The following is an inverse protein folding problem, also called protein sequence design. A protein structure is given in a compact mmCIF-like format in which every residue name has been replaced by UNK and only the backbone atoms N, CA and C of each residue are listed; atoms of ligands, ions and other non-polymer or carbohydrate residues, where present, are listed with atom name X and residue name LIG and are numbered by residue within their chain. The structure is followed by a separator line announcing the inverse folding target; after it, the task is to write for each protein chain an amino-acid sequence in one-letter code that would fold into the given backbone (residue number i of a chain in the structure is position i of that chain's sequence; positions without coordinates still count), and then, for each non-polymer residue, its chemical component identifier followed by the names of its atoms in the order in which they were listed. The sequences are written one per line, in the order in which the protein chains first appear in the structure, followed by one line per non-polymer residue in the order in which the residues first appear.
data_IF_398639871405
#
_entry.id   IF_398639871405
#
_cell.length_a   1.000
_cell.length_b   1.000
_cell.length_c   1.000
_cell.angle_alpha   90.00
_cell.angle_beta   90.00
_cell.angle_gamma   90.00
#
_symmetry.space_group_name_H-M   'P 1'
#
loop_
_entity.id
_entity.type
_entity.pdbx_description
1 polymer ?
#
# COMPACT_ATOMS: atom_id res chain seq x y z
N UNK A 1 -14.87 26.65 -32.17
CA UNK A 1 -13.85 26.75 -32.73
C UNK A 1 -13.02 27.56 -32.14
N UNK A 2 -11.70 26.71 -31.46
CA UNK A 2 -11.05 27.45 -30.30
C UNK A 2 -9.33 26.79 -31.00
N UNK A 3 -8.68 27.55 -31.43
CA UNK A 3 -6.77 27.23 -31.81
C UNK A 3 -6.35 27.29 -30.66
N UNK A 4 -5.54 26.63 -30.09
CA UNK A 4 -4.59 27.13 -29.00
C UNK A 4 -3.32 26.41 -29.92
N UNK A 5 -2.83 27.67 -29.72
CA UNK A 5 -1.04 27.53 -29.90
C UNK A 5 0.14 28.35 -29.38
N UNK A 6 0.48 28.11 -28.42
CA UNK A 6 1.42 28.83 -27.96
C UNK A 6 2.95 29.61 -29.13
N UNK A 7 2.81 30.87 -28.89
CA UNK A 7 3.84 31.81 -29.76
C UNK A 7 4.93 31.75 -29.72
N UNK A 8 6.47 31.57 -29.48
CA UNK A 8 7.09 32.19 -30.12
C UNK A 8 7.59 32.89 -31.94
N UNK A 9 8.22 34.32 -31.60
CA UNK A 9 7.53 35.21 -32.35
C UNK A 9 9.48 35.68 -32.80
N UNK A 10 9.97 35.19 -34.00
CA UNK A 10 10.15 36.47 -35.55
C UNK A 10 11.14 36.01 -36.48
N UNK A 11 10.46 36.06 -37.74
CA UNK A 11 11.53 36.01 -38.69
C UNK A 11 11.43 34.92 -40.00
N UNK A 12 10.75 35.09 -40.35
CA UNK A 12 10.07 34.08 -41.97
C UNK A 12 9.08 33.44 -42.00
N UNK A 13 7.80 33.92 -42.16
CA UNK A 13 6.97 33.01 -42.15
C UNK A 13 7.08 31.49 -42.38
N UNK A 14 7.31 30.55 -41.71
CA UNK A 14 6.93 29.25 -42.29
C UNK A 14 5.75 28.88 -41.90
N UNK A 15 4.80 28.94 -43.20
CA UNK A 15 3.65 28.38 -42.88
C UNK A 15 3.83 27.45 -43.10
N UNK A 16 2.35 26.71 -41.61
CA UNK A 16 2.81 25.76 -40.75
C UNK A 16 1.81 24.71 -41.49
N UNK A 17 2.49 24.08 -42.32
CA UNK A 17 2.12 23.12 -43.54
C UNK A 17 1.56 21.82 -42.97
N UNK A 18 1.26 21.75 -41.62
CA UNK A 18 1.13 20.47 -41.04
C UNK A 18 -0.17 20.88 -39.72
N UNK A 19 -1.60 20.51 -40.21
CA UNK A 19 -2.33 20.66 -38.76
C UNK A 19 -3.34 19.20 -38.87
N UNK A 20 -3.77 19.46 -37.84
CA UNK A 20 -4.47 18.02 -37.68
C UNK A 20 -6.16 18.92 -37.41
N UNK A 21 -7.20 18.91 -37.81
CA UNK A 21 -8.51 19.39 -37.69
C UNK A 21 -9.90 18.10 -37.53
N UNK A 22 -10.72 18.50 -36.86
CA UNK A 22 -12.01 17.70 -36.73
C UNK A 22 -12.67 18.05 -37.43
N UNK A 23 -13.03 16.99 -38.35
CA UNK A 23 -14.45 17.77 -39.42
C UNK A 23 -15.81 16.55 -39.38
N UNK A 24 -16.75 17.14 -39.64
CA UNK A 24 -18.04 16.55 -39.90
C UNK A 24 -17.89 15.87 -41.53
N UNK A 25 -18.29 14.87 -41.45
CA UNK A 25 -18.64 13.98 -42.81
C UNK A 25 -20.10 14.52 -42.92
N UNK A 26 -20.37 14.74 -44.60
CA UNK A 26 -21.77 14.57 -45.06
C UNK A 26 -23.06 13.76 -44.10
N UNK A 27 -22.08 12.53 -43.90
CA UNK A 27 -23.09 11.73 -43.16
C UNK A 27 -22.91 12.15 -41.55
N UNK A 28 -22.71 13.02 -41.21
CA UNK A 28 -22.96 13.86 -39.69
C UNK A 28 -22.07 13.12 -38.94
N UNK A 29 -20.86 12.11 -38.89
CA UNK A 29 -20.14 11.32 -38.06
C UNK A 29 -18.62 12.01 -38.15
N UNK A 30 -18.42 12.31 -37.24
CA UNK A 30 -17.38 13.15 -36.94
C UNK A 30 -15.55 12.05 -37.22
N UNK A 31 -14.85 13.03 -37.88
CA UNK A 31 -13.36 12.46 -37.89
C UNK A 31 -12.56 13.16 -37.81
N UNK A 32 -11.50 13.01 -37.64
CA UNK A 32 -9.60 13.92 -37.40
C UNK A 32 -9.24 13.50 -38.74
N UNK A 33 -8.57 14.42 -39.14
CA UNK A 33 -7.79 14.53 -40.18
C UNK A 33 -6.33 15.05 -39.69
N UNK A 34 -5.57 14.72 -40.25
CA UNK A 34 -4.09 15.39 -40.98
C UNK A 34 -3.53 16.24 -41.97
N UNK A 35 -3.84 17.08 -41.99
CA UNK A 35 -3.83 17.83 -43.08
C UNK A 35 -2.45 18.52 -43.49
N UNK A 36 -1.95 18.14 -44.89
CA UNK A 36 -0.38 18.36 -44.84
C UNK A 36 -1.01 19.60 -46.04
N UNK A 37 0.05 20.48 -46.03
CA UNK A 37 -0.41 21.86 -47.59
C UNK A 37 0.84 22.30 -47.80
N UNK A 38 1.32 21.92 -49.51
CA UNK A 38 2.58 22.36 -50.05
C UNK A 38 2.25 23.08 -50.84
N UNK A 39 2.58 24.28 -51.33
CA UNK A 39 2.80 24.54 -52.51
C UNK A 39 3.84 23.97 -53.86
N UNK A 40 2.77 23.96 -54.57
CA UNK A 40 3.86 23.04 -55.82
C UNK A 40 3.72 23.81 -57.27
N UNK A 41 4.47 23.91 -58.39
CA UNK A 41 4.31 24.48 -59.16
C UNK A 41 3.53 22.94 -60.77
N UNK A 42 2.66 24.20 -61.28
CA UNK A 42 1.54 23.22 -62.29
C UNK A 42 1.85 23.51 -63.66
N UNK A 43 2.50 23.49 -64.62
CA UNK A 43 2.78 24.39 -65.72
C UNK A 43 2.68 25.73 -65.61
N UNK A 44 3.78 26.09 -64.91
CA UNK A 44 3.98 27.59 -64.45
C UNK A 44 3.41 28.17 -63.20
N UNK A 45 2.14 27.35 -63.05
CA UNK A 45 1.14 28.28 -62.09
C UNK A 45 1.80 27.48 -60.86
N UNK A 46 1.34 28.38 -59.39
CA UNK A 46 1.65 27.77 -58.50
C UNK A 46 0.09 27.65 -57.55
N UNK A 47 0.00 26.21 -57.57
CA UNK A 47 -0.87 25.16 -56.87
C UNK A 47 -0.46 24.77 -55.54
N UNK A 48 -1.49 24.79 -54.39
CA UNK A 48 -1.48 24.19 -53.63
C UNK A 48 -2.12 22.50 -53.26
N UNK A 49 -1.06 21.99 -53.15
CA UNK A 49 -0.94 20.50 -52.63
C UNK A 49 -1.87 20.15 -51.51
N UNK A 50 -2.79 19.51 -51.39
CA UNK A 50 -3.46 19.65 -49.91
C UNK A 50 -3.66 17.88 -49.57
N UNK A 51 -2.78 17.10 -48.72
CA UNK A 51 -3.08 15.66 -48.92
C UNK A 51 -3.90 15.76 -47.06
N UNK A 52 -4.96 14.76 -46.87
CA UNK A 52 -5.45 14.84 -46.12
C UNK A 52 -5.46 13.13 -45.34
N UNK A 53 -5.14 13.30 -44.75
CA UNK A 53 -5.40 11.58 -43.70
C UNK A 53 -5.96 11.31 -42.51
N UNK A 54 -6.93 10.40 -42.67
CA UNK A 54 -8.07 10.03 -41.56
C UNK A 54 -6.92 9.33 -40.44
N UNK A 55 -6.94 10.10 -39.51
CA UNK A 55 -6.12 9.94 -38.12
C UNK A 55 -6.92 9.55 -37.40
N UNK A 56 -8.42 9.39 -37.05
CA UNK A 56 -9.66 9.59 -36.25
C UNK A 56 -9.58 8.03 -35.53
N UNK A 57 -8.71 6.50 -35.88
CA UNK A 57 -9.10 5.42 -35.27
C UNK A 57 -7.28 5.70 -34.61
N UNK A 58 -6.26 6.25 -34.81
CA UNK A 58 -4.81 6.59 -34.10
C UNK A 58 -5.68 7.40 -32.97
N UNK A 59 -6.23 8.39 -32.97
CA UNK A 59 -6.70 9.02 -31.83
C UNK A 59 -7.71 8.43 -31.02
N UNK A 60 -8.71 8.02 -31.17
CA UNK A 60 -9.39 7.07 -30.46
C UNK A 60 -8.57 6.14 -29.67
N UNK A 61 -7.85 5.26 -30.57
CA UNK A 61 -7.25 4.32 -29.57
C UNK A 61 -5.87 5.34 -28.54
N UNK A 62 -5.60 5.91 -28.80
CA UNK A 62 -4.63 7.05 -28.05
C UNK A 62 -5.82 7.47 -26.58
N UNK A 63 -6.63 8.04 -26.95
CA UNK A 63 -7.40 8.47 -25.84
C UNK A 63 -7.91 7.68 -24.90
N UNK A 64 -8.66 6.46 -25.28
CA UNK A 64 -8.74 5.27 -25.02
C UNK A 64 -7.87 4.72 -23.94
N UNK A 65 -6.35 4.32 -24.29
CA UNK A 65 -5.41 4.05 -23.68
C UNK A 65 -5.25 5.55 -22.70
N UNK A 66 -5.19 6.37 -22.96
CA UNK A 66 -5.27 7.50 -21.58
C UNK A 66 -6.10 7.56 -20.68
N UNK A 67 -7.35 7.22 -21.14
CA UNK A 67 -8.53 7.14 -19.91
C UNK A 67 -8.40 5.72 -19.62
N UNK A 68 -7.88 4.93 -20.04
CA UNK A 68 -8.11 3.74 -19.25
C UNK A 68 -6.71 3.75 -18.04
N UNK A 69 -5.63 4.30 -18.75
CA UNK A 69 -4.14 4.51 -17.69
C UNK A 69 -4.48 5.81 -16.65
N UNK A 70 -5.28 6.65 -16.64
CA UNK A 70 -5.87 7.78 -15.76
C UNK A 70 -6.66 6.82 -14.86
N UNK A 71 -7.54 6.25 -15.00
CA UNK A 71 -8.56 5.47 -14.58
C UNK A 71 -8.22 4.48 -13.35
N UNK A 72 -6.98 3.85 -13.98
CA UNK A 72 -6.52 2.71 -13.19
C UNK A 72 -5.55 3.18 -12.29
N UNK A 73 -4.73 4.13 -12.63
CA UNK A 73 -3.95 5.28 -11.38
C UNK A 73 -4.91 6.07 -10.81
N UNK A 74 -5.52 6.18 -10.90
CA UNK A 74 -6.73 7.06 -9.49
C UNK A 74 -7.37 5.83 -8.76
N UNK A 75 -8.07 4.36 -9.31
CA UNK A 75 -8.36 3.57 -8.32
C UNK A 75 -7.30 2.82 -7.83
N UNK A 76 -6.04 2.99 -8.08
CA UNK A 76 -5.08 2.57 -7.39
C UNK A 76 -4.77 3.29 -6.19
N UNK A 77 -4.16 4.58 -6.86
CA UNK A 77 -4.44 5.49 -5.38
C UNK A 77 -5.74 5.51 -4.68
N UNK A 78 -6.67 5.09 -4.60
CA UNK A 78 -7.83 5.10 -3.43
C UNK A 78 -7.67 4.22 -2.56
N UNK A 79 -6.57 2.82 -3.11
CA UNK A 79 -6.52 2.10 -2.10
C UNK A 79 -5.94 2.06 -1.05
N UNK A 80 -6.16 1.53 0.41
CA UNK A 80 -5.62 2.01 1.82
C UNK A 80 -4.54 1.09 1.59
N UNK A 81 -3.31 1.10 0.91
CA UNK A 81 -2.53 0.30 0.65
C UNK A 81 -1.45 0.44 -0.70
N UNK A 82 -0.42 -0.19 -0.45
CA UNK A 82 0.31 -0.50 -1.86
C UNK A 82 0.15 -1.28 -2.73
N UNK A 83 0.20 -1.55 -4.44
CA UNK A 83 -0.08 -2.25 -4.98
C UNK A 83 1.36 -2.47 -5.30
N UNK A 84 1.98 -3.37 -5.48
CA UNK A 84 3.61 -3.78 -5.79
C UNK A 84 3.84 -4.96 -7.38
N UNK A 85 4.57 -4.56 -8.12
CA UNK A 85 5.45 -5.76 -8.49
C UNK A 85 7.19 -5.77 -7.85
N UNK A 86 7.58 -7.07 -8.21
CA UNK A 86 8.79 -7.36 -7.93
C UNK A 86 9.07 -8.72 -7.98
N UNK A 87 10.63 -9.02 -8.57
CA UNK A 87 10.97 -9.92 -8.53
C UNK A 87 11.24 -11.22 -7.79
N UNK A 88 10.94 -12.56 -7.79
CA UNK A 88 11.36 -13.62 -7.12
C UNK A 88 12.48 -13.77 -6.57
N UNK A 89 13.39 -12.49 -6.20
CA UNK A 89 14.94 -12.98 -5.03
C UNK A 89 14.84 -12.79 -4.07
N UNK A 90 16.10 -12.86 -3.31
CA UNK A 90 15.95 -12.36 -2.09
C UNK A 90 15.67 -11.24 -1.55
N UNK A 91 15.78 -10.25 -2.20
CA UNK A 91 15.84 -8.70 -1.60
C UNK A 91 13.76 -8.21 -2.30
N UNK A 92 13.51 -9.05 -2.52
CA UNK A 92 12.25 -9.04 -3.58
C UNK A 92 12.10 -7.26 -4.32
N UNK A 93 13.46 -7.03 -5.13
CA UNK A 93 13.32 -6.12 -6.01
C UNK A 93 12.12 -5.41 -6.49
N UNK A 94 11.80 -4.40 -5.79
CA UNK A 94 10.32 -3.67 -6.99
C UNK A 94 10.71 -3.26 -8.18
N UNK A 95 9.88 -3.56 -9.17
CA UNK A 95 9.84 -2.94 -10.71
C UNK A 95 8.61 -1.92 -10.63
N UNK A 96 7.81 -2.01 -9.71
CA UNK A 96 6.62 -0.98 -10.08
C UNK A 96 5.84 -1.08 -8.66
N UNK A 97 5.98 0.29 -8.03
CA UNK A 97 5.12 0.32 -6.57
C UNK A 97 4.31 1.52 -6.76
N UNK A 98 2.92 1.41 -6.03
CA UNK A 98 1.84 2.85 -6.31
C UNK A 98 2.37 3.75 -5.10
N UNK A 99 1.88 5.01 -5.06
CA UNK A 99 1.66 5.87 -4.06
C UNK A 99 1.75 6.38 -2.98
N UNK A 100 0.67 4.93 -2.71
CA UNK A 100 0.60 4.46 -1.27
C UNK A 100 1.56 3.62 -0.50
N UNK A 101 2.89 3.21 -0.84
CA UNK A 101 3.55 3.23 -0.73
C UNK A 101 4.32 3.85 0.95
N UNK A 102 4.26 5.07 0.59
CA UNK A 102 4.50 6.34 1.46
C UNK A 102 3.64 6.05 2.95
N UNK A 103 2.50 5.83 2.43
CA UNK A 103 1.51 5.70 3.76
C UNK A 103 1.80 4.77 4.74
N UNK A 104 2.20 3.68 3.99
CA UNK A 104 2.40 2.18 4.84
C UNK A 104 3.46 2.16 4.85
N UNK A 105 4.79 2.32 4.08
CA UNK A 105 6.18 2.41 4.68
C UNK A 105 6.96 3.49 5.03
N UNK A 106 6.75 4.36 4.72
CA UNK A 106 7.07 5.79 5.19
C UNK A 106 8.22 6.22 4.00
N UNK A 107 8.24 5.67 2.78
CA UNK A 107 9.49 5.46 1.47
C UNK A 107 8.70 5.90 0.74
N UNK A 108 9.30 6.98 -0.19
CA UNK A 108 8.61 7.04 -1.87
C UNK A 108 9.07 6.00 -2.42
N UNK A 109 8.69 5.61 -3.67
CA UNK A 109 8.47 4.80 -4.55
C UNK A 109 9.91 4.85 -5.40
N UNK A 110 10.05 6.08 -5.51
CA UNK A 110 11.94 5.89 -6.05
C UNK A 110 12.96 5.50 -5.04
N UNK A 111 12.67 5.35 -3.73
CA UNK A 111 13.45 4.95 -2.70
C UNK A 111 13.47 3.15 -2.74
N UNK A 112 12.36 2.82 -2.88
CA UNK A 112 12.41 1.11 -3.24
C UNK A 112 12.58 0.37 -4.38
N UNK A 113 11.97 1.01 -5.65
CA UNK A 113 12.45 0.71 -6.89
C UNK A 113 13.72 0.41 -7.45
N UNK A 114 13.96 -1.41 -7.46
CA UNK A 114 15.16 -1.62 -8.22
C UNK A 114 16.19 -1.52 -7.03
N UNK A 115 15.30 -1.21 -5.60
CA UNK A 115 16.44 -1.32 -4.04
C UNK A 115 17.00 0.19 -4.07
N UNK A 116 16.97 1.41 -4.67
CA UNK A 116 17.81 2.34 -4.41
C UNK A 116 18.23 2.44 -3.42
N UNK A 117 17.44 2.71 -2.29
CA UNK A 117 17.65 3.01 -1.28
C UNK A 117 17.33 1.89 -0.10
N UNK A 118 16.91 1.52 0.11
CA UNK A 118 16.39 0.21 0.74
C UNK A 118 16.20 -1.36 0.02
N UNK A 119 15.92 -2.43 0.74
CA UNK A 119 15.24 -3.24 -0.19
C UNK A 119 14.00 -3.46 0.63
N UNK A 120 13.08 -4.29 0.10
CA UNK A 120 11.68 -4.49 0.76
C UNK A 120 12.17 -5.90 1.89
N UNK A 121 12.87 -6.92 1.58
CA UNK A 121 13.24 -7.66 2.46
C UNK A 121 13.95 -6.80 3.67
N UNK A 122 14.30 -6.00 3.67
CA UNK A 122 14.95 -5.47 4.50
C UNK A 122 14.05 -4.34 5.48
N UNK A 123 12.63 -3.86 5.28
CA UNK A 123 11.26 -3.59 6.08
C UNK A 123 10.56 -4.64 6.38
N UNK A 124 10.71 -5.82 5.91
CA UNK A 124 9.97 -6.82 6.78
C UNK A 124 11.26 -6.98 7.98
N UNK A 125 10.24 -7.09 9.61
CA UNK A 125 10.62 -7.24 10.44
C UNK A 125 11.22 -8.65 10.58
N UNK A 126 12.68 -8.58 11.04
CA UNK A 126 13.48 -9.44 11.14
C UNK A 126 13.06 -11.14 11.14
N UNK A 127 12.48 -11.37 12.11
CA UNK A 127 11.83 -12.79 12.41
C UNK A 127 10.79 -13.65 11.70
N UNK A 128 9.94 -12.24 10.88
CA UNK A 128 8.88 -12.66 9.95
C UNK A 128 9.49 -13.05 8.48
N UNK A 129 10.85 -12.71 8.21
CA UNK A 129 11.34 -13.01 6.79
C UNK A 129 11.76 -14.23 6.67
N UNK A 130 11.82 -14.79 7.43
CA UNK A 130 11.71 -16.40 6.78
C UNK A 130 10.44 -17.15 6.66
N UNK A 131 9.50 -16.52 7.16
CA UNK A 131 8.36 -17.00 6.91
C UNK A 131 7.58 -17.34 5.95
N UNK A 132 7.62 -15.52 5.96
CA UNK A 132 7.21 -14.71 4.43
C UNK A 132 7.54 -15.61 2.87
N UNK A 133 8.77 -15.54 3.10
CA UNK A 133 9.87 -16.49 2.12
C UNK A 133 8.91 -17.83 2.09
N UNK A 134 8.95 -18.24 2.48
CA UNK A 134 8.50 -19.88 2.48
C UNK A 134 7.42 -20.11 2.03
N UNK A 135 6.37 -18.67 2.94
CA UNK A 135 5.00 -18.86 1.85
C UNK A 135 4.88 -19.05 0.83
N UNK A 136 5.51 -17.42 0.11
CA UNK A 136 5.65 -17.49 -1.43
C UNK A 136 6.17 -18.85 -1.98
N UNK A 137 7.07 -18.55 -1.81
CA UNK A 137 7.88 -20.21 -2.62
C UNK A 137 6.61 -21.31 -2.43
N UNK A 138 5.84 -21.68 -1.32
CA UNK A 138 5.17 -22.65 -1.25
C UNK A 138 4.01 -22.22 -2.35
N UNK A 139 3.45 -21.22 -2.03
CA UNK A 139 2.49 -20.88 -3.07
C UNK A 139 2.60 -20.45 -4.39
N UNK A 140 3.93 -20.25 -4.85
CA UNK A 140 4.37 -20.29 -6.39
C UNK A 140 4.60 -21.38 -6.63
N UNK A 141 5.25 -22.29 -6.11
CA UNK A 141 5.20 -24.34 -6.23
C UNK A 141 3.93 -24.96 -6.78
N UNK A 142 2.52 -24.58 -6.13
CA UNK A 142 1.47 -24.91 -6.32
C UNK A 142 0.74 -24.18 -6.86
N UNK A 143 1.01 -22.79 -7.92
CA UNK A 143 0.60 -22.52 -8.98
C UNK A 143 -0.34 -21.33 -8.18
N UNK A 144 -0.79 -20.71 -6.88
CA UNK A 144 -2.01 -20.43 -6.14
C UNK A 144 -1.28 -19.19 -5.59
N UNK A 145 -2.22 -18.08 -5.41
CA UNK A 145 -1.96 -16.82 -4.75
C UNK A 145 -2.00 -17.14 -3.74
N UNK A 146 -0.81 -16.28 -2.74
CA UNK A 146 -0.86 -16.27 -1.46
C UNK A 146 -1.38 -15.33 -0.66
N UNK A 147 -1.68 -15.28 0.54
CA UNK A 147 -2.27 -14.28 1.22
C UNK A 147 -1.48 -14.95 2.86
N UNK A 148 -0.80 -13.82 3.70
CA UNK A 148 0.30 -13.58 4.66
C UNK A 148 0.27 -12.07 5.56
N UNK A 149 0.15 -12.41 6.37
CA UNK A 149 0.04 -11.58 7.35
C UNK A 149 1.74 -11.62 8.33
N UNK A 150 2.25 -10.22 7.93
CA UNK A 150 3.71 -10.01 8.84
C UNK A 150 3.72 -8.95 9.43
N UNK A 151 4.61 -8.25 10.11
CA UNK A 151 5.35 -7.23 10.35
C UNK A 151 6.60 -5.87 9.70
N UNK A 152 6.57 -4.91 9.68
CA UNK A 152 7.33 -3.95 8.51
C UNK A 152 7.70 -3.19 9.94
N UNK A 153 9.03 -2.27 9.84
CA UNK A 153 9.17 -1.30 10.25
C UNK A 153 9.44 -0.35 9.14
N UNK A 154 8.89 0.78 9.14
CA UNK A 154 8.87 1.87 8.51
C UNK A 154 10.01 2.77 8.83
N UNK A 155 10.33 3.77 7.63
CA UNK A 155 11.28 4.75 7.83
C UNK A 155 11.14 5.59 8.90
N UNK A 156 10.14 5.93 9.79
CA UNK A 156 10.83 6.14 11.29
C UNK A 156 10.57 5.51 12.51
N UNK A 157 10.24 4.13 11.85
CA UNK A 157 11.08 3.04 13.34
C UNK A 157 9.78 2.42 13.98
N UNK A 158 8.40 2.86 13.35
CA UNK A 158 7.69 1.88 13.68
C UNK A 158 7.14 0.38 13.35
N UNK A 159 7.11 0.20 13.93
CA UNK A 159 6.47 -1.48 13.70
C UNK A 159 4.67 -1.19 13.02
N UNK A 160 4.57 -1.71 12.28
CA UNK A 160 2.76 -2.06 11.39
C UNK A 160 2.72 -3.58 11.02
N UNK A 161 1.73 -3.88 11.34
CA UNK A 161 1.14 -5.15 11.19
C UNK A 161 0.58 -5.13 9.56
N UNK A 162 0.77 -5.75 8.39
CA UNK A 162 0.61 -5.62 7.37
C UNK A 162 -0.32 -6.90 6.90
N UNK A 163 -1.18 -6.96 5.84
CA UNK A 163 -1.83 -7.99 4.99
C UNK A 163 -1.42 -7.90 3.29
N UNK A 164 -0.34 -9.14 3.14
CA UNK A 164 -0.17 -9.19 1.93
C UNK A 164 -0.92 -9.74 1.25
N UNK A 165 -1.78 -9.47 0.33
CA UNK A 165 -2.22 -10.51 -1.02
C UNK A 165 -1.25 -10.34 -2.43
N UNK A 166 -1.14 -11.68 -3.51
CA UNK A 166 -0.28 -11.62 -4.30
C UNK A 166 -0.46 -12.84 -5.35
N UNK A 167 0.45 -12.75 -5.97
CA UNK A 167 0.40 -14.10 -6.64
C UNK A 167 2.01 -14.27 -8.04
N UNK A 168 2.30 -15.16 -8.20
CA UNK A 168 2.92 -15.23 -9.25
C UNK A 168 2.49 -15.10 -10.91
N UNK A 169 2.92 -14.10 -11.64
CA UNK A 169 2.96 -14.38 -13.00
C UNK A 169 3.44 -14.76 -13.69
N UNK A 170 3.45 -15.55 -14.56
CA UNK A 170 4.05 -16.45 -15.64
C UNK A 170 3.96 -16.01 -17.29
N UNK A 171 5.21 -16.52 -17.25
CA UNK A 171 4.83 -16.78 -19.21
C UNK A 171 3.84 -17.72 -19.99
N UNK A 172 4.03 -17.85 -20.94
CA UNK A 172 3.59 -18.93 -21.88
C UNK A 172 4.13 -19.90 -21.67
N UNK A 173 5.45 -20.12 -21.28
CA UNK A 173 6.46 -21.57 -21.46
C UNK A 173 6.15 -21.86 -19.68
N UNK A 174 5.69 -21.10 -18.87
CA UNK A 174 5.75 -21.68 -17.29
C UNK A 174 6.58 -20.82 -16.33
N UNK A 175 7.40 -19.89 -17.55
CA UNK A 175 8.38 -19.17 -16.25
C UNK A 175 7.93 -18.17 -15.49
N UNK A 176 8.10 -17.88 -14.40
CA UNK A 176 7.76 -17.07 -13.40
C UNK A 176 8.82 -15.51 -14.05
N UNK A 177 7.29 -14.62 -14.10
CA UNK A 177 8.54 -13.24 -14.62
C UNK A 177 8.13 -12.45 -13.52
N UNK A 178 7.44 -12.17 -12.68
CA UNK A 178 7.69 -11.68 -11.59
C UNK A 178 6.27 -11.74 -10.29
N UNK A 179 6.06 -11.57 -9.50
CA UNK A 179 5.48 -11.36 -8.37
C UNK A 179 4.23 -9.93 -8.61
N UNK A 180 3.09 -9.77 -8.48
CA UNK A 180 2.37 -8.87 -8.31
C UNK A 180 1.50 -8.93 -7.22
N UNK A 181 0.76 -8.05 -6.18
CA UNK A 181 0.42 -7.88 -5.03
C UNK A 181 -0.33 -6.81 -4.37
N UNK A 182 -0.82 -6.52 -3.77
CA UNK A 182 -1.45 -5.83 -2.93
C UNK A 182 -0.63 -6.07 -0.96
N UNK A 183 -0.71 -4.76 -0.76
CA UNK A 183 -0.29 -4.97 0.77
C UNK A 183 -0.70 -3.67 1.71
N UNK A 184 -1.69 -4.26 2.65
CA UNK A 184 -2.57 -3.44 3.67
C UNK A 184 -1.86 -3.18 4.84
N UNK A 185 -2.29 -2.16 5.54
CA UNK A 185 -1.89 -2.04 7.00
C UNK A 185 -2.90 -2.44 7.56
N UNK A 186 -3.03 -3.61 8.46
CA UNK A 186 -4.12 -4.02 9.29
C UNK A 186 -3.67 -3.62 10.61
N UNK A 187 -2.80 -3.28 11.42
CA UNK A 187 -2.42 -2.73 12.26
C UNK A 187 -3.43 -1.99 13.54
N UNK A 188 -4.40 -1.48 12.89
CA UNK A 188 -5.59 -1.26 13.38
C UNK A 188 -6.61 -1.99 13.88
N UNK A 189 -6.18 -2.39 13.52
CA UNK A 189 -7.67 -3.61 13.05
C UNK A 189 -7.19 -5.00 13.95
N UNK A 190 -5.67 -5.13 13.95
CA UNK A 190 -4.63 -6.43 14.89
C UNK A 190 -5.58 -5.20 16.84
N UNK A 191 -5.39 -4.28 16.59
CA UNK A 191 -4.87 -3.37 17.88
C UNK A 191 -6.65 -3.82 18.49
N UNK A 192 -7.69 -3.50 17.58
CA UNK A 192 -9.40 -3.57 18.03
C UNK A 192 -9.20 -4.83 18.15
N UNK A 193 -8.71 -6.18 17.48
CA UNK A 193 -9.12 -7.35 17.66
C UNK A 193 -8.30 -7.62 19.78
N UNK A 194 -6.91 -7.07 19.69
CA UNK A 194 -6.69 -7.50 20.56
C UNK A 194 -7.35 -7.01 22.02
N UNK A 195 -7.67 -5.28 21.50
CA UNK A 195 -8.74 -5.23 22.82
C UNK A 195 -10.49 -5.73 23.40
N UNK A 196 -10.50 -6.18 21.76
CA UNK A 196 -12.30 -7.17 22.11
C UNK A 196 -11.45 -8.29 22.48
N UNK A 197 -10.47 -8.96 22.34
CA UNK A 197 -10.18 -10.15 22.75
C UNK A 197 -9.76 -10.15 24.47
N UNK A 198 -9.13 -9.30 25.13
CA UNK A 198 -9.18 -8.86 26.07
C UNK A 198 -10.13 -8.65 26.67
N UNK A 199 -11.11 -7.68 26.39
CA UNK A 199 -12.17 -7.59 27.21
C UNK A 199 -13.29 -8.95 27.26
N UNK A 200 -12.86 -9.50 25.75
CA UNK A 200 -13.66 -10.44 26.51
C UNK A 200 -12.88 -11.97 27.43
N UNK A 201 -11.71 -11.93 27.40
CA UNK A 201 -11.54 -12.60 28.52
C UNK A 201 -11.31 -11.93 29.80
N UNK A 202 -11.40 -10.68 30.08
CA UNK A 202 -11.39 -10.16 31.21
C UNK A 202 -12.89 -10.57 31.62
N UNK A 203 -13.90 -10.33 31.08
CA UNK A 203 -15.77 -10.48 31.45
C UNK A 203 -15.53 -12.03 31.88
N UNK A 204 -15.39 -12.98 30.88
CA UNK A 204 -15.66 -14.27 31.19
C UNK A 204 -14.80 -14.84 32.42
N UNK A 205 -13.60 -14.34 32.98
CA UNK A 205 -12.74 -14.47 34.30
C UNK A 205 -13.37 -13.52 35.36
N UNK A 206 -13.97 -12.62 34.87
CA UNK A 206 -14.56 -11.81 36.38
C UNK A 206 -15.82 -12.76 37.24
N UNK A 207 -16.57 -12.89 35.52
CA UNK A 207 -17.60 -14.16 35.93
C UNK A 207 -17.48 -15.53 36.33
N UNK A 208 -16.26 -15.61 36.03
CA UNK A 208 -16.11 -17.33 36.38
C UNK A 208 -15.63 -17.07 38.15
N UNK A 209 -15.04 -16.29 38.75
CA UNK A 209 -14.56 -15.75 39.97
C UNK A 209 -15.31 -16.19 41.36
N UNK A 210 -14.99 -16.72 41.86
CA UNK A 210 -15.77 -17.04 43.10
C UNK A 210 -16.51 -15.85 44.19
N UNK A 211 -15.69 -14.90 44.20
CA UNK A 211 -15.61 -13.55 44.75
C UNK A 211 -15.27 -11.95 43.72
N UNK A 212 -15.50 -11.00 44.05
CA UNK A 212 -15.05 -9.80 44.02
C UNK A 212 -13.29 -9.43 43.82
N UNK A 213 -12.72 -9.96 45.16
CA UNK A 213 -11.31 -9.94 45.34
C UNK A 213 -10.47 -10.91 44.07
N UNK A 214 -11.11 -12.16 44.54
CA UNK A 214 -10.79 -13.22 42.65
C UNK A 214 -10.69 -12.21 41.72
N UNK A 215 -11.93 -11.44 41.60
CA UNK A 215 -11.84 -11.10 39.88
C UNK A 215 -11.32 -10.05 39.88
N UNK A 216 -10.99 -8.82 40.97
CA UNK A 216 -9.96 -7.91 40.72
C UNK A 216 -8.83 -8.29 40.35
N UNK A 217 -8.08 -9.30 41.14
CA UNK A 217 -6.90 -9.94 40.92
C UNK A 217 -6.88 -10.23 39.49
N UNK A 218 -7.22 -11.35 39.33
CA UNK A 218 -7.54 -11.50 37.57
C UNK A 218 -7.43 -10.50 36.36
N UNK A 219 -8.38 -9.17 36.85
CA UNK A 219 -8.71 -8.28 35.84
C UNK A 219 -7.12 -7.49 36.01
N UNK A 220 -6.48 -7.20 37.25
CA UNK A 220 -5.48 -6.96 37.19
C UNK A 220 -3.73 -7.54 36.54
N UNK A 221 -3.94 -8.60 36.60
CA UNK A 221 -3.32 -9.65 35.98
C UNK A 221 -3.29 -9.52 34.44
N UNK A 222 -4.58 -9.62 33.91
CA UNK A 222 -4.67 -9.59 32.45
C UNK A 222 -4.78 -8.29 31.83
N UNK A 223 -4.60 -6.98 32.13
CA UNK A 223 -4.86 -5.69 32.32
C UNK A 223 -2.72 -5.55 31.51
N UNK A 224 -2.30 -6.11 33.04
CA UNK A 224 -0.61 -5.47 32.93
C UNK A 224 0.10 -6.29 32.01
N UNK A 225 -0.80 -7.43 32.05
CA UNK A 225 0.37 -8.39 30.41
C UNK A 225 0.01 -8.20 29.35
N UNK A 226 -1.27 -7.25 29.20
CA UNK A 226 -1.46 -7.41 27.46
C UNK A 226 -1.03 -5.61 27.30
N UNK A 227 -0.87 -4.64 28.24
CA UNK A 227 -0.04 -3.54 28.77
C UNK A 227 1.68 -3.66 28.70
N UNK A 228 1.52 -4.47 28.96
CA UNK A 228 3.15 -4.51 29.61
C UNK A 228 3.23 -4.03 30.76
N UNK A 229 2.44 -3.28 31.60
CA UNK A 229 2.82 -2.84 32.92
C UNK A 229 3.59 -3.82 33.77
N UNK A 230 4.06 -3.49 34.70
CA UNK A 230 4.65 -4.13 35.58
C UNK A 230 4.07 -4.33 37.25
N UNK A 231 3.13 -3.16 37.25
CA UNK A 231 2.14 -3.38 38.14
C UNK A 231 1.08 -2.64 38.02
N UNK A 232 -0.18 -3.23 38.76
CA UNK A 232 -1.58 -2.86 38.94
C UNK A 232 -2.03 -2.94 40.38
N UNK A 233 -2.79 -2.11 40.68
CA UNK A 233 -3.74 -1.49 41.86
C UNK A 233 -5.28 -1.09 41.75
N UNK A 234 -5.71 -1.79 42.57
CA UNK A 234 -7.37 -1.20 42.33
C UNK A 234 -7.88 -0.41 43.16
N UNK A 235 -8.18 0.71 43.11
CA UNK A 235 -8.99 1.41 44.33
C UNK A 235 -10.86 1.45 43.96
N UNK A 236 -11.44 1.02 44.90
CA UNK A 236 -12.48 1.04 44.94
C UNK A 236 -13.58 1.82 45.59
N UNK A 237 -14.85 2.28 45.59
CA UNK A 237 -15.66 3.22 45.99
C UNK A 237 -15.80 2.63 47.43
N UNK A 238 -15.58 3.21 48.61
CA UNK A 238 -16.01 2.58 50.07
C UNK A 238 -17.68 1.85 50.34
N UNK A 239 -18.45 1.56 50.84
CA UNK A 239 -20.19 1.53 51.14
C UNK A 239 -20.63 2.42 50.92
N UNK A 240 -20.17 3.19 51.37
CA UNK A 240 -20.64 5.00 51.67
C UNK A 240 -20.25 5.73 50.42
N UNK A 241 -19.40 5.58 49.55
CA UNK A 241 -19.29 6.50 48.54
C UNK A 241 -18.18 7.53 49.08
N UNK A 242 -18.03 7.54 50.19
CA UNK A 242 -17.13 8.95 50.56
C UNK A 242 -15.47 8.55 50.12
N UNK A 243 -15.28 8.10 50.23
CA UNK A 243 -13.87 7.57 49.94
C UNK A 243 -13.52 6.44 48.89
N UNK A 244 -11.90 6.78 48.42
CA UNK A 244 -11.59 5.63 47.47
C UNK A 244 -10.77 4.42 48.48
N UNK A 245 -10.94 3.34 48.98
CA UNK A 245 -10.20 2.37 49.30
C UNK A 245 -9.46 1.21 48.47
N UNK A 246 -8.04 1.22 48.70
CA UNK A 246 -7.42 0.41 48.27
C UNK A 246 -7.32 -0.90 48.06
N UNK A 247 -7.73 -1.84 46.90
CA UNK A 247 -8.55 -3.22 47.05
C UNK A 247 -6.91 -3.84 47.72
N UNK A 248 -7.20 -4.80 48.16
CA UNK A 248 -6.16 -5.51 48.93
C UNK A 248 -5.72 -6.42 47.57
N UNK A 249 -6.20 -6.71 46.52
CA UNK A 249 -5.75 -7.26 45.56
C UNK A 249 -4.79 -6.47 44.42
N UNK A 250 -3.69 -6.44 44.27
CA UNK A 250 -2.69 -6.24 43.27
C UNK A 250 -1.97 -7.21 42.42
N UNK A 251 -1.02 -6.77 41.41
CA UNK A 251 -0.78 -7.78 40.67
C UNK A 251 0.84 -7.34 40.34
N UNK A 252 1.83 -7.70 39.92
CA UNK A 252 3.26 -7.41 39.93
C UNK A 252 3.80 -8.50 38.78
N UNK A 253 4.19 -8.27 37.42
CA UNK A 253 4.59 -8.65 36.58
C UNK A 253 5.97 -9.52 37.34
N UNK A 254 5.97 -10.93 37.14
CA UNK A 254 7.36 -11.88 37.26
C UNK A 254 8.19 -10.70 36.55
N UNK A 255 9.35 -10.83 37.95
CA UNK A 255 10.48 -10.17 36.59
C UNK A 255 11.04 -11.37 36.28
N UNK A 256 11.48 -11.10 34.86
CA UNK A 256 12.51 -12.20 34.46
C UNK A 256 13.75 -12.32 35.48
N UNK A 257 13.88 -14.11 35.97
CA UNK A 257 15.22 -13.94 37.01
C UNK A 257 16.75 -13.52 35.98
N UNK A 258 16.85 -12.77 35.95
CA UNK A 258 18.15 -11.86 35.29
C UNK A 258 18.88 -12.82 36.71
N UNK A 259 19.84 -13.34 36.22
CA UNK A 259 21.34 -13.98 36.90
C UNK A 259 22.07 -13.18 37.67
N UNK A 260 21.20 -12.96 38.81
CA UNK A 260 22.02 -11.90 39.94
C UNK A 260 21.57 -12.72 41.58
N UNK A 261 23.00 -13.21 41.91
CA UNK A 261 22.71 -14.03 42.89
C UNK A 261 22.90 -12.89 44.01
N UNK A 262 21.77 -12.77 44.85
CA UNK A 262 22.26 -12.06 46.29
C UNK A 262 22.76 -13.06 47.38
N UNK A 263 23.59 -12.92 47.49
CA UNK A 263 24.14 -13.62 48.81
C UNK A 263 23.40 -12.99 49.74
N UNK A 264 22.94 -14.14 50.57
CA UNK A 264 22.54 -14.05 52.04
C UNK A 264 23.91 -13.79 52.70
N UNK A 265 23.92 -12.17 53.29
CA UNK A 265 24.71 -11.81 54.52
C UNK A 265 24.44 -11.83 55.73
N UNK A 266 24.13 -12.38 56.29
CA UNK A 266 23.58 -12.52 57.99
C UNK A 266 23.37 -10.93 58.43
#
# INVERSE_FOLDING_TARGET
MTLNGSVAQQGGEQVKNRYEVKILTETGKECWLDVRNRIINVQGESAVLVTAFDITHYKQVREALYESQRTLSTLMSNLPGMVYRCRNDRDWTMEFISEGCFNLTGYYPADLIENQKISFHEIIYPDDREGVSNEVQAALQQNRPYQLEYRITTATGEHKWVEEQGCGIFSSTGELLALEGFITDITEQKRSDEELQLLETLTQAISEAPDFDTAIEVALRKVCQATRWDFGEAWIPSTDGSVLECSPAWYISPREKGSGEWGVGS
#
